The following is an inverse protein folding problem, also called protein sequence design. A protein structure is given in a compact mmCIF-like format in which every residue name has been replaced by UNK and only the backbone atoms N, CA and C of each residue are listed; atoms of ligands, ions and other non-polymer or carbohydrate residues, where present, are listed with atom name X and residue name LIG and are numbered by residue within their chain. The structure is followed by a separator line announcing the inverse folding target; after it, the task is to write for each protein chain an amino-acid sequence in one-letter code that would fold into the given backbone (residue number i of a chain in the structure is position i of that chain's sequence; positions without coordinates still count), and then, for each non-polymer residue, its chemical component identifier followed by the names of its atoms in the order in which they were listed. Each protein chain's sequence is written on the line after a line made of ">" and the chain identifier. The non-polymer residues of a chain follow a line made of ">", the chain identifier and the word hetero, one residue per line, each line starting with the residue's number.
data_IF_442747401439
#
_entry.id   IF_442747401439
#
_cell.length_a   1.000
_cell.length_b   1.000
_cell.length_c   1.000
_cell.angle_alpha   90.00
_cell.angle_beta   90.00
_cell.angle_gamma   90.00
#
_symmetry.space_group_name_H-M   'P 1'
#
loop_
_entity.id
_entity.type
_entity.pdbx_description
1 polymer ?
#
# COMPACT_ATOMS: atom_id res chain seq x y z
N UNK A 1 -15.42 6.33 -6.54
CA UNK A 1 -16.78 7.33 -6.51
C UNK A 1 -17.02 8.32 -7.70
N UNK A 2 -15.86 8.87 -8.46
CA UNK A 2 -17.10 9.67 -9.84
C UNK A 2 -15.82 9.16 -10.85
N UNK A 3 -16.16 8.01 -11.53
CA UNK A 3 -15.54 7.42 -13.08
C UNK A 3 -15.65 8.14 -14.18
N UNK A 4 -16.77 8.94 -14.31
CA UNK A 4 -17.06 10.33 -15.34
C UNK A 4 -16.74 11.46 -15.03
N UNK A 5 -15.78 12.17 -13.93
CA UNK A 5 -15.69 13.36 -13.55
C UNK A 5 -14.37 13.60 -14.08
N UNK A 6 -14.09 14.93 -14.64
CA UNK A 6 -12.67 15.51 -15.16
C UNK A 6 -11.60 15.64 -14.12
N UNK A 7 -10.65 15.26 -13.82
CA UNK A 7 -9.37 15.41 -13.53
C UNK A 7 -9.35 16.81 -12.63
N UNK A 8 -9.47 17.92 -13.37
CA UNK A 8 -9.23 19.21 -12.87
C UNK A 8 -10.47 19.64 -11.90
N UNK A 9 -11.32 18.98 -11.87
CA UNK A 9 -12.34 19.17 -11.09
C UNK A 9 -12.78 18.59 -9.71
N UNK A 10 -11.85 17.90 -9.39
CA UNK A 10 -11.73 16.71 -8.01
C UNK A 10 -12.27 17.72 -7.05
N UNK A 11 -11.44 19.32 -7.20
CA UNK A 11 -11.12 20.18 -5.47
C UNK A 11 -12.65 20.79 -5.43
N UNK A 12 -13.82 20.41 -6.52
CA UNK A 12 -14.88 21.40 -6.49
C UNK A 12 -15.98 19.63 -5.61
N UNK A 13 -15.05 19.02 -6.00
CA UNK A 13 -15.87 17.26 -5.15
C UNK A 13 -15.90 16.85 -3.75
N UNK A 14 -14.43 17.65 -3.56
CA UNK A 14 -13.81 17.49 -2.34
C UNK A 14 -14.72 17.50 -0.70
N UNK A 15 -15.47 18.80 -1.22
CA UNK A 15 -16.22 18.66 0.36
C UNK A 15 -17.92 17.72 0.57
N UNK A 16 -18.13 17.31 -1.00
CA UNK A 16 -19.13 16.32 -1.07
C UNK A 16 -18.54 14.62 -0.62
N UNK A 17 -17.46 14.43 -1.49
CA UNK A 17 -17.12 13.31 -0.73
C UNK A 17 -16.73 13.56 1.01
N UNK A 18 -16.39 14.34 1.44
CA UNK A 18 -16.46 14.51 2.93
C UNK A 18 -17.46 14.38 3.93
N UNK A 19 -18.79 15.02 3.56
CA UNK A 19 -19.78 14.66 4.23
C UNK A 19 -20.45 13.65 3.93
N UNK A 20 -20.16 13.19 2.69
CA UNK A 20 -20.24 11.01 2.63
C UNK A 20 -19.75 10.82 3.05
N UNK A 21 -18.21 10.66 2.93
CA UNK A 21 -17.31 9.81 4.78
C UNK A 21 -17.97 10.48 5.63
N UNK A 22 -18.15 11.37 6.14
CA UNK A 22 -18.92 11.96 7.80
C UNK A 22 -20.04 10.63 7.84
N UNK A 23 -21.29 10.56 6.82
CA UNK A 23 -22.50 10.12 7.13
C UNK A 23 -22.22 8.70 7.13
N UNK A 24 -21.03 7.90 6.65
CA UNK A 24 -21.23 6.60 6.61
C UNK A 24 -20.12 6.09 7.54
N UNK A 25 -19.93 7.37 8.87
CA UNK A 25 -18.47 7.12 9.99
C UNK A 25 -17.02 6.67 9.05
N UNK A 26 -17.12 7.20 7.77
CA UNK A 26 -15.86 6.67 7.51
C UNK A 26 -14.32 7.87 7.52
N UNK A 27 -13.39 7.18 8.26
CA UNK A 27 -12.31 8.39 8.05
C UNK A 27 -11.77 9.05 6.86
N UNK A 28 -12.07 10.00 6.08
CA UNK A 28 -11.75 10.78 4.80
C UNK A 28 -9.37 11.05 5.32
N UNK A 29 -9.25 10.14 4.68
CA UNK A 29 -7.84 10.22 4.53
C UNK A 29 -7.84 11.34 2.69
N UNK A 30 -7.01 12.22 3.68
CA UNK A 30 -6.18 13.06 2.26
C UNK A 30 -4.39 13.14 2.97
N UNK A 31 -3.87 11.93 1.94
CA UNK A 31 -2.54 12.01 2.73
C UNK A 31 -1.66 13.37 1.85
N UNK A 32 -0.73 14.19 2.31
CA UNK A 32 -0.27 14.67 1.25
C UNK A 32 0.80 13.90 0.28
N UNK A 33 1.58 14.42 -0.62
CA UNK A 33 1.98 14.10 -1.84
C UNK A 33 3.11 13.06 -1.47
N UNK A 34 3.99 14.37 -0.35
CA UNK A 34 5.45 13.42 0.29
C UNK A 34 4.95 12.30 1.01
N UNK A 35 4.13 11.90 1.97
CA UNK A 35 3.24 10.74 3.23
C UNK A 35 2.70 10.00 1.91
N UNK A 36 2.39 9.90 0.61
CA UNK A 36 1.94 9.19 0.24
C UNK A 36 2.98 8.30 -0.83
N UNK A 37 4.05 9.27 -1.15
CA UNK A 37 5.32 8.76 -1.83
C UNK A 37 6.52 7.91 -0.70
N UNK A 38 6.14 8.45 0.15
CA UNK A 38 6.83 7.41 1.69
C UNK A 38 6.35 5.70 1.90
N UNK A 39 5.02 6.06 1.59
CA UNK A 39 4.28 5.10 1.80
C UNK A 39 4.61 3.81 0.82
N UNK A 40 4.79 4.63 -0.41
CA UNK A 40 5.32 3.38 -1.58
C UNK A 40 6.69 2.95 -1.71
N UNK A 41 7.24 3.86 -1.39
CA UNK A 41 8.64 3.13 -0.84
C UNK A 41 8.82 2.18 0.26
N UNK A 42 7.72 2.62 1.13
CA UNK A 42 7.69 1.60 2.58
C UNK A 42 7.38 0.06 2.21
N UNK A 43 6.51 0.14 1.43
CA UNK A 43 5.69 -0.94 0.57
C UNK A 43 6.81 -1.82 0.06
N UNK A 44 7.64 -1.15 -0.95
CA UNK A 44 8.84 -1.57 -1.40
C UNK A 44 9.79 -2.30 -0.79
N UNK A 45 9.96 -1.75 -0.08
CA UNK A 45 11.15 -2.18 1.10
C UNK A 45 10.39 -3.57 1.72
N UNK A 46 9.44 -3.28 2.42
CA UNK A 46 8.34 -4.19 3.37
C UNK A 46 8.33 -5.52 1.88
N UNK A 47 7.95 -5.11 0.66
CA UNK A 47 8.05 -6.41 -0.36
C UNK A 47 9.11 -6.95 -0.23
N UNK A 48 10.38 -6.32 -0.50
CA UNK A 48 11.92 -6.69 -1.08
C UNK A 48 12.44 -7.28 0.48
N UNK A 49 11.99 -7.18 1.47
CA UNK A 49 12.04 -7.89 2.76
C UNK A 49 11.79 -9.19 2.70
N UNK A 50 10.42 -9.40 2.72
CA UNK A 50 9.42 -10.53 2.98
C UNK A 50 10.10 -11.27 1.58
N UNK A 51 10.35 -11.16 0.39
CA UNK A 51 11.34 -12.06 -0.58
C UNK A 51 12.85 -12.55 -0.58
N UNK A 52 13.30 -12.21 0.57
CA UNK A 52 14.54 -12.23 1.31
C UNK A 52 14.52 -13.04 1.89
N UNK A 53 14.12 -12.95 3.19
CA UNK A 53 13.37 -14.07 3.61
C UNK A 53 12.87 -14.92 3.69
N UNK A 54 11.89 -15.51 2.81
CA UNK A 54 11.42 -16.77 1.83
C UNK A 54 13.01 -17.31 1.45
N UNK A 55 13.98 -16.33 0.43
CA UNK A 55 14.98 -17.06 0.06
C UNK A 55 16.03 -17.70 0.82
N UNK A 56 15.85 -17.31 2.24
CA UNK A 56 17.22 -17.79 3.24
C UNK A 56 16.37 -18.78 3.52
N UNK A 57 15.22 -18.81 3.99
CA UNK A 57 14.80 -20.14 4.91
C UNK A 57 14.66 -21.25 3.17
N UNK A 58 14.47 -20.87 2.11
CA UNK A 58 14.60 -22.24 0.95
C UNK A 58 16.45 -22.76 1.02
N UNK A 59 17.03 -21.59 1.28
CA UNK A 59 18.34 -22.17 0.93
C UNK A 59 18.74 -22.98 2.61
N UNK A 60 18.49 -22.48 3.78
CA UNK A 60 18.37 -23.57 4.82
C UNK A 60 17.65 -24.58 4.58
N UNK A 61 16.81 -24.95 4.09
CA UNK A 61 15.40 -26.10 3.83
C UNK A 61 16.48 -27.05 3.04
N UNK A 62 16.97 -26.53 1.81
CA UNK A 62 18.12 -27.11 0.96
C UNK A 62 19.17 -27.90 1.63
N UNK A 63 20.01 -26.64 2.41
CA UNK A 63 21.10 -27.02 2.89
C UNK A 63 21.14 -28.07 4.02
N UNK A 64 19.97 -28.57 4.83
CA UNK A 64 19.30 -29.58 5.78
C UNK A 64 19.23 -30.84 5.01
N UNK A 65 18.62 -30.72 3.96
CA UNK A 65 18.25 -31.69 2.84
C UNK A 65 19.29 -32.71 2.73
N UNK A 66 20.49 -31.79 2.14
CA UNK A 66 21.72 -32.04 1.62
C UNK A 66 22.74 -32.26 3.01
N UNK A 67 22.68 -32.22 4.34
CA UNK A 67 23.51 -32.88 4.98
C UNK A 67 22.85 -34.25 5.70
N UNK A 68 21.50 -34.45 5.81
CA UNK A 68 21.17 -35.45 5.76
C UNK A 68 21.12 -36.74 4.92
N UNK A 69 21.51 -36.38 3.85
CA UNK A 69 21.97 -37.68 2.31
C UNK A 69 23.57 -37.66 2.33
#
# INVERSE_FOLDING_TARGET
>A
LFPMMPRHNLYKIQPDVLELCRKYNIQYLSKPMGRAFLDILTSLEKSGRMWRETYEELMDASNTIKSNT
#
